data_IF_438992490684
#
_entry.id   IF_438992490684
#
_cell.length_a   1.000
_cell.length_b   1.000
_cell.length_c   1.000
_cell.angle_alpha   90.00
_cell.angle_beta   90.00
_cell.angle_gamma   90.00
#
_symmetry.space_group_name_H-M   'P 1'
#
loop_
_entity.id
_entity.type
_entity.pdbx_description
1 polymer ?
#
# COMPACT_ATOMS: atom_id res chain seq x y z
N UNK A 1 -62.06 44.27 -12.54
CA UNK A 1 -61.63 42.86 -12.89
C UNK A 1 -60.43 43.55 -13.14
N UNK A 2 -59.46 42.91 -12.53
CA UNK A 2 -58.05 43.35 -12.92
C UNK A 2 -57.69 42.67 -11.42
N UNK A 3 -56.68 41.22 -11.35
CA UNK A 3 -56.23 40.74 -10.97
C UNK A 3 -55.40 40.94 -9.72
N UNK A 4 -55.65 40.82 -8.95
CA UNK A 4 -53.73 40.86 -7.86
C UNK A 4 -53.66 39.41 -7.92
N UNK A 5 -52.33 39.85 -8.80
CA UNK A 5 -51.31 38.06 -8.77
C UNK A 5 -50.24 38.60 -7.92
N UNK A 6 -51.17 37.41 -6.71
CA UNK A 6 -49.87 37.38 -5.62
C UNK A 6 -48.82 36.92 -6.40
N UNK A 7 -47.60 37.23 -6.36
CA UNK A 7 -46.21 37.19 -7.32
C UNK A 7 -45.17 37.25 -6.40
N UNK A 8 -45.30 36.65 -4.29
CA UNK A 8 -44.51 36.54 -3.69
C UNK A 8 -44.29 35.71 -2.64
N UNK A 9 -44.37 34.64 -3.01
CA UNK A 9 -44.48 32.89 -2.03
C UNK A 9 -43.62 32.34 -2.83
N UNK A 10 -42.72 33.02 -3.53
CA UNK A 10 -41.14 31.68 -3.91
C UNK A 10 -40.30 31.66 -2.86
N UNK A 11 -40.89 31.33 -1.68
CA UNK A 11 -39.83 31.33 -0.57
C UNK A 11 -38.49 30.87 -0.52
N UNK A 12 -37.40 31.46 -0.21
CA UNK A 12 -36.20 31.46 0.30
C UNK A 12 -36.48 29.96 1.27
N UNK A 13 -37.86 29.41 1.70
CA UNK A 13 -37.88 28.22 2.11
C UNK A 13 -37.61 27.06 1.51
N UNK A 14 -38.14 27.41 0.70
CA UNK A 14 -38.90 26.53 -0.60
C UNK A 14 -37.37 25.62 -0.97
N UNK A 15 -35.97 26.76 -1.45
CA UNK A 15 -35.15 26.92 -1.92
C UNK A 15 -34.14 26.08 -0.35
N UNK A 16 -33.94 26.77 0.35
CA UNK A 16 -33.54 25.74 1.64
C UNK A 16 -34.06 24.58 1.96
N UNK A 17 -35.34 24.26 2.11
CA UNK A 17 -35.95 22.53 1.84
C UNK A 17 -35.21 21.91 0.79
N UNK A 18 -35.22 22.25 -0.37
CA UNK A 18 -34.56 21.55 -1.83
C UNK A 18 -33.19 21.53 -1.60
N UNK A 19 -32.16 22.39 -0.82
CA UNK A 19 -31.01 21.50 -0.53
C UNK A 19 -30.68 21.08 0.26
N UNK A 20 -31.72 21.11 1.59
CA UNK A 20 -31.65 20.26 2.72
C UNK A 20 -32.31 18.68 2.08
N UNK A 21 -32.91 18.43 0.95
CA UNK A 21 -33.11 17.15 0.48
C UNK A 21 -32.18 16.46 -0.61
N UNK A 22 -31.50 17.74 -1.55
CA UNK A 22 -29.77 17.02 -2.28
C UNK A 22 -28.77 16.79 -1.68
N UNK A 23 -28.65 17.54 -0.79
CA UNK A 23 -27.26 17.65 0.56
C UNK A 23 -27.06 15.77 0.58
N UNK A 24 -28.48 14.84 1.32
CA UNK A 24 -28.40 13.91 1.69
C UNK A 24 -27.79 12.51 0.45
N UNK A 25 -28.09 13.00 -0.74
CA UNK A 25 -28.07 12.38 -2.37
C UNK A 25 -26.54 12.37 -2.59
N UNK A 26 -25.99 13.61 -2.31
CA UNK A 26 -24.30 13.46 -3.06
C UNK A 26 -23.38 13.17 -1.79
N UNK A 27 -23.71 13.60 -0.47
CA UNK A 27 -23.46 12.41 0.33
C UNK A 27 -23.38 11.11 0.31
N UNK A 28 -24.53 10.64 -0.49
CA UNK A 28 -24.60 8.72 -0.89
C UNK A 28 -24.03 9.20 -2.09
N UNK A 29 -23.73 9.53 -2.89
CA UNK A 29 -23.26 8.97 -4.00
C UNK A 29 -21.66 8.94 -4.04
N UNK A 30 -20.44 9.84 -3.11
CA UNK A 30 -19.66 10.29 -2.61
C UNK A 30 -19.48 8.71 -1.97
N UNK A 31 -20.07 8.25 -1.28
CA UNK A 31 -20.02 7.28 0.21
C UNK A 31 -19.61 6.28 -1.20
N UNK A 32 -20.89 5.98 -2.09
CA UNK A 32 -20.83 5.27 -2.89
C UNK A 32 -19.55 5.36 -4.13
N UNK A 33 -19.14 6.46 -4.60
CA UNK A 33 -18.17 6.31 -5.05
C UNK A 33 -16.67 6.24 -4.51
N UNK A 34 -16.56 6.13 -2.83
CA UNK A 34 -15.41 6.12 -2.09
C UNK A 34 -15.12 4.45 -2.05
N UNK A 35 -16.86 3.72 -1.66
CA UNK A 35 -16.44 2.37 -1.91
C UNK A 35 -16.55 1.51 -3.29
N UNK A 36 -17.00 2.20 -4.38
CA UNK A 36 -16.32 1.86 -5.41
C UNK A 36 -15.00 1.52 -5.55
N UNK A 37 -14.30 3.14 -5.37
CA UNK A 37 -12.50 3.31 -5.40
C UNK A 37 -12.03 2.32 -4.55
N UNK A 38 -12.70 1.83 -3.53
CA UNK A 38 -12.25 1.22 -2.58
C UNK A 38 -12.24 -0.38 -2.79
N UNK A 39 -13.47 -1.18 -3.37
CA UNK A 39 -13.47 -2.13 -3.90
C UNK A 39 -12.47 -2.33 -5.54
N UNK A 40 -12.46 -1.58 -5.39
CA UNK A 40 -11.46 -1.67 -7.36
C UNK A 40 -10.13 -1.50 -6.73
N UNK A 41 -9.72 -0.88 -6.12
CA UNK A 41 -7.77 -1.06 -5.31
C UNK A 41 -7.57 -1.88 -4.32
N UNK A 42 -8.60 -2.16 -3.76
CA UNK A 42 -8.77 -3.89 -3.24
C UNK A 42 -8.54 -5.09 -4.21
N UNK A 43 -9.17 -4.67 -5.19
CA UNK A 43 -9.40 -6.42 -6.32
C UNK A 43 -8.24 -6.19 -6.97
N UNK A 44 -7.42 -4.81 -7.12
CA UNK A 44 -5.92 -4.90 -7.99
C UNK A 44 -4.89 -5.48 -7.05
N UNK A 45 -5.32 -4.99 -5.40
CA UNK A 45 -4.13 -5.48 -4.70
C UNK A 45 -4.17 -6.96 -4.03
N UNK A 46 -5.98 -7.52 -4.03
CA UNK A 46 -5.68 -9.04 -3.65
C UNK A 46 -5.31 -9.63 -5.09
N UNK A 47 -5.59 -9.42 -6.50
CA UNK A 47 -4.90 -9.91 -7.33
C UNK A 47 -3.41 -10.14 -7.46
N UNK A 48 -2.84 -8.82 -7.28
CA UNK A 48 -1.37 -8.74 -6.67
C UNK A 48 -1.08 -9.67 -6.28
N UNK A 49 -1.07 -9.82 -4.59
CA UNK A 49 -1.01 -10.58 -3.85
C UNK A 49 -1.13 -11.89 -4.03
N UNK A 50 -1.88 -12.33 -4.56
CA UNK A 50 -2.72 -13.75 -5.07
C UNK A 50 -1.33 -14.28 -6.24
N UNK A 51 -0.92 -13.02 -6.88
CA UNK A 51 -0.22 -13.77 -7.98
C UNK A 51 0.92 -13.64 -7.52
N UNK A 52 1.70 -13.04 -6.54
CA UNK A 52 2.76 -12.67 -6.04
C UNK A 52 2.88 -14.56 -5.11
N UNK A 53 1.93 -14.50 -4.64
CA UNK A 53 2.01 -15.82 -3.54
C UNK A 53 2.26 -16.98 -4.31
N UNK A 54 0.95 -16.93 -5.58
CA UNK A 54 1.94 -18.40 -6.58
C UNK A 54 3.06 -18.13 -6.97
N UNK A 55 3.93 -17.28 -6.92
CA UNK A 55 5.21 -16.95 -7.74
C UNK A 55 6.15 -17.37 -6.78
N UNK A 56 5.89 -17.06 -4.89
CA UNK A 56 6.61 -17.01 -4.52
C UNK A 56 6.62 -18.60 -3.76
N UNK A 57 5.19 -19.31 -4.32
CA UNK A 57 5.45 -20.52 -4.20
C UNK A 57 6.18 -21.61 -5.23
N UNK A 58 6.13 -20.97 -6.15
CA UNK A 58 6.52 -21.64 -7.07
C UNK A 58 8.12 -21.32 -7.32
N UNK A 59 8.56 -20.66 -6.90
CA UNK A 59 9.84 -19.74 -6.61
C UNK A 59 10.87 -20.57 -5.47
N UNK A 60 9.84 -20.99 -4.60
CA UNK A 60 10.00 -21.76 -3.05
C UNK A 60 10.38 -23.25 -3.92
N UNK A 61 9.59 -23.56 -4.26
CA UNK A 61 9.73 -25.64 -4.93
C UNK A 61 11.02 -25.58 -5.89
N UNK A 62 10.82 -24.69 -6.99
CA UNK A 62 12.06 -24.60 -8.01
C UNK A 62 13.41 -24.52 -7.54
N UNK A 63 13.57 -23.42 -6.22
CA UNK A 63 14.90 -23.54 -5.52
C UNK A 63 15.06 -24.90 -4.95
N UNK A 64 14.13 -25.59 -4.15
CA UNK A 64 14.09 -26.58 -3.54
C UNK A 64 14.47 -27.84 -4.60
N UNK A 65 13.93 -27.90 -5.76
CA UNK A 65 14.23 -28.55 -7.03
C UNK A 65 15.86 -28.44 -7.30
N UNK A 66 16.30 -27.36 -7.28
CA UNK A 66 17.55 -27.15 -7.63
C UNK A 66 18.45 -27.50 -6.53
N UNK A 67 18.40 -27.44 -5.11
CA UNK A 67 18.98 -27.65 -3.88
C UNK A 67 19.17 -29.18 -4.32
N UNK A 68 17.90 -29.49 -4.30
CA UNK A 68 18.07 -31.41 -4.17
C UNK A 68 18.92 -32.09 -5.60
N UNK A 69 18.59 -31.08 -6.59
CA UNK A 69 19.68 -31.53 -8.10
C UNK A 69 21.03 -31.45 -7.78
N UNK A 70 21.47 -30.19 -6.98
CA UNK A 70 22.90 -29.95 -6.80
C UNK A 70 23.26 -31.12 -5.53
N UNK A 71 22.77 -31.54 -4.36
CA UNK A 71 22.93 -32.90 -3.93
C UNK A 71 23.06 -34.31 -4.60
N UNK A 72 21.98 -34.14 -5.06
CA UNK A 72 22.00 -35.60 -6.19
C UNK A 72 23.43 -35.23 -7.40
N UNK A 73 23.74 -34.36 -8.04
CA UNK A 73 24.75 -34.14 -8.64
C UNK A 73 26.44 -34.64 -7.77
N UNK A 74 26.53 -34.35 -6.65
CA UNK A 74 27.15 -33.99 -5.72
C UNK A 74 27.21 -35.39 -5.65
N UNK A 75 26.44 -36.08 -4.73
CA UNK A 75 26.13 -37.80 -4.41
C UNK A 75 26.36 -38.85 -5.51
N UNK A 76 27.14 -38.13 -7.09
CA UNK A 76 27.76 -39.05 -7.93
C UNK A 76 29.19 -39.65 -7.29
N UNK A 77 29.58 -38.26 -6.71
CA UNK A 77 31.44 -38.30 -6.39
C UNK A 77 31.29 -38.43 -5.32
N UNK A 78 30.28 -38.19 -4.32
CA UNK A 78 30.84 -38.57 -2.19
C UNK A 78 29.67 -39.16 -2.14
N UNK A 79 29.12 -39.97 -1.11
CA UNK A 79 28.26 -40.54 -0.25
C UNK A 79 27.24 -39.17 -0.14
N UNK A 80 26.16 -39.51 -0.25
CA UNK A 80 24.84 -38.57 -0.11
C UNK A 80 24.57 -38.26 1.17
N UNK A 81 24.60 -38.44 2.17
CA UNK A 81 24.69 -37.98 3.08
C UNK A 81 25.71 -36.14 3.12
N UNK A 82 27.04 -36.57 2.67
CA UNK A 82 28.15 -35.56 3.08
C UNK A 82 27.63 -34.78 1.79
N UNK A 83 27.42 -35.43 0.99
CA UNK A 83 26.35 -34.74 -0.53
C UNK A 83 25.75 -33.33 0.12
N UNK A 84 24.55 -33.88 0.93
CA UNK A 84 23.95 -32.96 1.85
C UNK A 84 24.27 -32.30 2.60
N UNK A 85 25.35 -32.22 3.26
CA UNK A 85 26.02 -31.52 4.44
C UNK A 85 26.85 -30.74 3.43
N UNK A 86 27.31 -30.53 2.40
CA UNK A 86 28.31 -29.55 2.23
C UNK A 86 27.44 -28.94 0.98
N UNK A 87 26.21 -29.42 0.80
CA UNK A 87 25.28 -28.21 0.17
C UNK A 87 24.60 -27.38 0.64
N UNK A 88 24.06 -28.30 2.27
CA UNK A 88 23.99 -26.99 3.33
C UNK A 88 24.74 -26.16 3.59
N UNK A 89 25.79 -26.44 4.34
CA UNK A 89 27.28 -25.25 4.67
C UNK A 89 26.94 -24.21 3.85
N UNK A 90 27.14 -24.60 1.97
CA UNK A 90 27.15 -23.79 1.38
C UNK A 90 26.07 -22.41 1.59
N UNK A 91 24.60 -23.19 1.48
CA UNK A 91 23.75 -22.19 1.47
C UNK A 91 23.43 -21.94 2.94
N UNK A 92 24.00 -22.34 3.60
CA UNK A 92 23.96 -21.37 4.99
C UNK A 92 24.85 -20.08 5.15
N UNK A 93 26.26 -20.57 4.73
CA UNK A 93 27.27 -19.41 4.26
C UNK A 93 26.88 -18.34 3.30
N UNK A 94 25.84 -18.51 2.24
CA UNK A 94 25.07 -17.24 1.21
C UNK A 94 24.01 -16.95 2.46
N UNK A 95 23.46 -17.62 3.01
CA UNK A 95 22.14 -17.16 3.89
C UNK A 95 22.60 -16.19 4.74
N UNK A 96 24.20 -16.38 5.74
CA UNK A 96 24.70 -15.39 6.68
C UNK A 96 25.18 -14.25 6.05
N UNK A 97 25.86 -14.41 4.52
CA UNK A 97 26.09 -13.22 3.65
C UNK A 97 24.77 -12.49 3.43
N UNK A 98 23.94 -12.93 2.86
CA UNK A 98 22.28 -12.20 2.17
C UNK A 98 21.89 -11.12 3.83
N UNK A 99 22.07 -11.85 4.34
CA UNK A 99 21.37 -11.59 5.82
C UNK A 99 22.43 -10.39 6.61
N UNK A 100 23.66 -10.28 6.42
CA UNK A 100 24.37 -9.37 6.94
C UNK A 100 24.25 -7.86 5.83
N UNK A 101 24.47 -8.57 4.48
CA UNK A 101 24.10 -7.30 3.70
C UNK A 101 22.66 -7.13 3.86
N UNK A 102 21.78 -7.34 3.64
CA UNK A 102 20.25 -7.28 3.89
C UNK A 102 20.05 -6.73 5.48
N UNK A 103 20.53 -6.83 6.54
CA UNK A 103 20.80 -5.44 7.82
C UNK A 103 21.61 -4.95 7.52
N UNK A 104 22.35 -4.81 6.35
CA UNK A 104 23.40 -3.33 6.58
C UNK A 104 22.17 -2.35 5.63
N UNK A 105 21.96 -2.91 4.48
CA UNK A 105 20.90 -1.94 3.62
C UNK A 105 19.40 -1.47 4.65
N UNK A 106 19.19 -2.18 5.01
CA UNK A 106 18.13 -1.68 5.80
C UNK A 106 18.50 -0.66 7.01
N UNK A 107 19.83 -0.80 8.09
CA UNK A 107 20.16 -0.10 8.62
C UNK A 107 20.38 1.20 7.87
N UNK A 108 20.74 1.42 6.65
CA UNK A 108 21.53 2.65 5.52
C UNK A 108 20.33 3.31 5.73
N UNK A 109 19.17 2.88 5.19
CA UNK A 109 17.78 3.21 4.93
C UNK A 109 17.66 3.86 5.67
N UNK A 110 17.66 4.30 7.02
CA UNK A 110 17.07 5.15 8.03
C UNK A 110 15.52 5.19 8.15
N UNK A 111 14.75 5.63 9.21
CA UNK A 111 13.50 5.55 9.52
C UNK A 111 12.92 6.28 8.36
N UNK A 112 11.69 5.91 7.68
CA UNK A 112 11.24 6.95 6.57
C UNK A 112 10.88 8.16 6.99
N UNK A 113 11.53 9.23 6.97
CA UNK A 113 11.63 10.53 7.16
C UNK A 113 10.77 11.16 5.96
N UNK A 114 9.12 11.20 6.34
CA UNK A 114 8.18 12.03 5.50
C UNK A 114 8.90 13.30 5.24
N UNK A 115 9.84 13.38 4.13
CA UNK A 115 10.55 14.83 4.03
C UNK A 115 9.62 16.16 3.67
N UNK A 116 8.57 15.55 2.84
CA UNK A 116 7.59 16.70 2.39
C UNK A 116 6.57 16.81 3.07
N UNK A 117 5.72 15.86 3.85
CA UNK A 117 5.24 15.88 5.38
C UNK A 117 5.37 16.54 6.09
N UNK A 118 7.32 16.64 6.60
CA UNK A 118 8.25 17.71 7.66
C UNK A 118 7.86 18.78 6.71
N UNK A 119 8.31 19.25 5.18
CA UNK A 119 8.44 20.26 4.82
C UNK A 119 7.10 21.27 4.85
N UNK A 120 6.01 20.69 4.68
CA UNK A 120 4.79 21.24 4.83
C UNK A 120 4.32 22.00 6.71
N UNK A 121 4.68 20.76 7.55
CA UNK A 121 4.42 20.65 8.60
C UNK A 121 5.39 22.39 9.06
N UNK A 122 6.57 22.43 8.14
CA UNK A 122 7.26 23.32 8.76
C UNK A 122 7.21 25.11 8.12
N UNK A 123 6.63 24.95 7.05
CA UNK A 123 6.30 25.77 6.45
C UNK A 123 4.68 26.69 7.26
N UNK A 124 3.86 25.73 7.55
CA UNK A 124 2.48 26.31 8.35
C UNK A 124 3.36 26.54 9.99
N UNK A 125 4.13 26.33 10.39
CA UNK A 125 4.76 26.50 11.48
C UNK A 125 5.52 28.41 11.76
N UNK A 126 6.22 27.86 10.25
CA UNK A 126 6.85 29.07 9.96
C UNK A 126 5.64 30.38 9.96
N UNK A 127 4.98 30.09 9.29
CA UNK A 127 3.35 30.97 8.99
C UNK A 127 2.86 31.78 10.21
N UNK A 128 2.78 30.96 11.23
CA UNK A 128 1.88 30.57 12.30
C UNK A 128 2.91 31.65 13.46
N UNK A 129 3.60 31.63 13.50
CA UNK A 129 5.00 31.80 14.62
C UNK A 129 5.39 33.71 13.70
N UNK A 130 5.69 33.53 12.27
CA UNK A 130 5.69 35.10 11.61
C UNK A 130 4.19 35.82 11.52
N UNK A 131 3.02 35.28 12.25
CA UNK A 131 1.78 35.97 12.00
C UNK A 131 1.77 36.60 13.81
N UNK A 132 2.96 36.81 14.48
CA UNK A 132 2.67 37.61 16.03
C UNK A 132 3.55 38.69 15.81
N UNK A 133 4.25 38.79 15.04
CA UNK A 133 4.64 40.53 14.75
C UNK A 133 3.92 41.58 14.82
N UNK A 134 2.66 41.57 14.70
CA UNK A 134 2.01 43.53 14.63
C UNK A 134 1.26 43.43 15.67
#
# INVERSE_FOLDING_TARGET
MTDSRTTDDQTLGGLVHQMTQQVPELIRSEIRLAQAEVAEKGKRAGVGIGMFSVAGLLAFFALATLVTTAVLALALVVDAWLAALIVALVLLAAAAAAGVLGKNKVASAGPPKPERALEGVKEDIATVKGAHHE
#
